data_IF_580133007452
#
_entry.id   IF_580133007452
#
_cell.length_a   1.000
_cell.length_b   1.000
_cell.length_c   1.000
_cell.angle_alpha   90.00
_cell.angle_beta   90.00
_cell.angle_gamma   90.00
#
_symmetry.space_group_name_H-M   'P 1'
#
loop_
_entity.id
_entity.type
_entity.pdbx_description
1 polymer ?
#
# COMPACT_ATOMS: atom_id res chain seq x y z
N UNK A 1 -5.40 5.02 1.19
CA UNK A 1 -6.81 5.42 1.30
C UNK A 1 -6.73 7.06 1.39
N UNK A 2 -8.01 7.39 2.01
CA UNK A 2 -8.15 8.92 2.40
C UNK A 2 -7.34 9.44 3.64
N UNK A 3 -6.14 9.79 3.66
CA UNK A 3 -5.28 9.70 4.75
C UNK A 3 -3.86 9.80 4.43
N UNK A 4 -4.03 8.97 3.76
CA UNK A 4 -2.07 8.49 2.89
C UNK A 4 -1.24 8.24 3.69
N UNK A 5 -1.46 7.03 4.49
CA UNK A 5 -0.92 6.17 5.75
C UNK A 5 0.01 5.21 4.53
N UNK A 6 1.83 5.98 5.15
CA UNK A 6 2.82 5.21 4.71
C UNK A 6 3.32 4.07 4.99
N UNK A 7 3.33 3.07 4.36
CA UNK A 7 4.20 2.15 4.84
C UNK A 7 5.71 2.38 4.93
N UNK A 8 6.15 2.71 6.29
CA UNK A 8 7.86 2.40 6.77
C UNK A 8 8.56 1.53 5.73
N UNK A 9 9.61 2.00 4.84
CA UNK A 9 10.22 0.94 4.32
C UNK A 9 10.82 -0.09 5.25
N UNK A 10 10.90 0.06 6.35
CA UNK A 10 11.39 -1.61 7.00
C UNK A 10 10.21 -2.27 6.73
N UNK A 11 8.81 -2.11 6.54
CA UNK A 11 7.95 -3.47 6.34
C UNK A 11 7.78 -3.54 4.79
N UNK A 12 8.99 -3.35 4.08
CA UNK A 12 9.05 -3.74 3.06
C UNK A 12 10.21 -4.32 2.48
N UNK A 13 9.99 -5.67 2.37
CA UNK A 13 10.84 -6.95 1.87
C UNK A 13 11.36 -6.93 0.06
N UNK A 14 12.45 -7.33 -0.10
CA UNK A 14 12.68 -7.52 -1.20
C UNK A 14 12.02 -8.87 -2.04
N UNK A 15 11.64 -8.45 -3.12
CA UNK A 15 11.22 -9.81 -3.64
C UNK A 15 12.36 -10.34 -4.76
N UNK A 16 12.81 -9.53 -5.47
CA UNK A 16 13.97 -9.69 -6.17
C UNK A 16 14.87 -8.47 -6.90
N UNK A 17 15.74 -8.58 -7.60
CA UNK A 17 16.64 -7.12 -7.46
C UNK A 17 15.79 -5.84 -8.19
N UNK A 18 14.71 -5.98 -8.59
CA UNK A 18 13.94 -5.25 -8.89
C UNK A 18 12.68 -4.36 -8.58
N UNK A 19 12.20 -5.69 -7.77
CA UNK A 19 10.74 -5.90 -7.07
C UNK A 19 10.99 -5.71 -5.94
N UNK A 20 10.11 -5.04 -4.95
CA UNK A 20 9.70 -4.82 -3.91
C UNK A 20 8.34 -5.24 -3.00
N UNK A 21 7.96 -5.97 -2.24
CA UNK A 21 6.53 -6.30 -1.55
C UNK A 21 6.72 -5.06 -0.45
N UNK A 22 5.51 -4.39 -0.52
CA UNK A 22 5.36 -3.35 0.34
C UNK A 22 3.83 -4.04 1.22
N UNK A 23 3.89 -4.41 2.65
CA UNK A 23 2.38 -4.92 3.28
C UNK A 23 1.66 -3.79 3.94
N UNK A 24 0.38 -3.65 4.15
CA UNK A 24 -0.08 -2.07 4.99
C UNK A 24 -1.22 -3.05 5.73
N UNK A 25 -1.22 -3.19 7.03
CA UNK A 25 -2.50 -3.54 7.38
C UNK A 25 -3.44 -2.49 7.92
N UNK A 26 -4.62 -2.38 7.64
CA UNK A 26 -5.54 -1.73 8.21
C UNK A 26 -6.42 -2.08 9.37
N UNK A 27 -5.71 -1.62 10.29
CA UNK A 27 -6.41 -1.97 11.71
C UNK A 27 -7.29 -1.23 12.07
N UNK A 28 -8.46 -1.67 12.97
CA UNK A 28 -10.18 -1.27 13.14
C UNK A 28 -10.57 -0.56 12.19
N UNK A 29 -10.60 -1.30 11.32
CA UNK A 29 -11.46 -1.06 9.77
C UNK A 29 -12.57 -0.30 10.33
N UNK A 30 -13.45 0.12 9.62
CA UNK A 30 -14.90 0.52 9.85
C UNK A 30 -15.69 0.46 8.36
N UNK A 31 -17.15 0.83 8.12
CA UNK A 31 -17.61 1.08 6.68
C UNK A 31 -16.97 2.21 5.75
N UNK A 32 -16.78 3.30 6.16
CA UNK A 32 -16.04 4.22 5.82
C UNK A 32 -14.38 3.95 5.13
N UNK A 33 -13.88 2.76 5.44
CA UNK A 33 -12.72 2.18 4.87
C UNK A 33 -12.77 1.23 3.49
N UNK A 34 -13.97 1.47 3.51
CA UNK A 34 -14.64 0.32 1.87
C UNK A 34 -14.54 1.18 1.05
N UNK A 35 -13.21 0.82 -0.32
CA UNK A 35 -12.95 1.30 -1.57
C UNK A 35 -11.83 0.76 -1.99
N UNK A 36 -11.05 1.40 -3.11
CA UNK A 36 -10.04 1.20 -3.69
C UNK A 36 -8.85 1.62 -3.22
N UNK A 37 -7.99 0.33 -3.12
CA UNK A 37 -6.56 0.76 -2.50
C UNK A 37 -5.51 0.39 -3.50
N UNK A 38 -4.40 0.99 -3.34
CA UNK A 38 -3.01 0.85 -4.17
C UNK A 38 -1.57 1.20 -3.73
N UNK A 39 -0.88 0.34 -3.72
CA UNK A 39 0.59 0.58 -3.26
C UNK A 39 1.37 1.75 -4.37
N UNK A 40 1.78 2.85 -3.63
CA UNK A 40 2.89 3.92 -4.17
C UNK A 40 4.52 3.52 -3.56
N UNK A 41 5.26 4.17 -4.59
CA UNK A 41 6.60 3.62 -4.06
C UNK A 41 7.29 4.91 -4.40
N UNK A 42 8.23 5.90 -3.57
CA UNK A 42 8.71 7.26 -4.01
C UNK A 42 10.52 6.95 -4.14
N UNK A 43 11.05 7.32 -4.91
CA UNK A 43 12.39 6.87 -4.85
C UNK A 43 12.68 7.73 -5.39
N UNK A 44 14.14 8.02 -5.09
CA UNK A 44 14.90 9.04 -5.52
C UNK A 44 15.14 8.88 -6.87
N UNK A 45 15.18 7.94 -7.96
CA UNK A 45 14.56 7.48 -9.00
C UNK A 45 13.48 7.67 -9.96
N UNK A 46 12.28 7.36 -8.85
CA UNK A 46 11.09 7.70 -9.34
C UNK A 46 9.77 7.00 -8.35
N UNK A 47 9.01 7.12 -9.51
CA UNK A 47 7.64 6.36 -8.75
C UNK A 47 7.27 5.75 -9.04
N UNK A 48 6.96 4.14 -8.34
CA UNK A 48 6.20 2.97 -8.65
C UNK A 48 4.99 3.03 -7.98
N UNK A 49 4.27 2.64 -9.17
CA UNK A 49 2.63 2.66 -8.75
C UNK A 49 2.47 1.14 -8.94
N UNK A 50 1.22 0.33 -7.82
CA UNK A 50 1.00 -1.06 -8.31
C UNK A 50 -0.61 -1.16 -8.63
N UNK A 51 -1.37 -2.09 -9.18
CA UNK A 51 -2.74 -2.18 -9.64
C UNK A 51 -3.64 -1.87 -8.10
N UNK A 52 -4.70 -1.49 -8.36
CA UNK A 52 -5.70 -1.18 -7.08
C UNK A 52 -6.23 -2.32 -6.77
N UNK A 53 -6.47 -2.59 -5.44
CA UNK A 53 -7.23 -4.05 -4.65
C UNK A 53 -8.26 -3.29 -4.06
N UNK A 54 -9.91 -3.77 -4.01
CA UNK A 54 -10.75 -3.24 -3.64
C UNK A 54 -10.78 -4.02 -1.90
N UNK A 55 -11.23 -2.89 -1.20
CA UNK A 55 -11.31 -3.18 0.50
C UNK A 55 -12.85 -3.30 0.63
N UNK A 56 -13.60 -4.10 0.82
CA UNK A 56 -15.14 -4.15 1.33
C UNK A 56 -15.07 -4.61 2.71
N UNK A 57 -15.88 -3.71 3.60
CA UNK A 57 -16.09 -4.32 4.42
C UNK A 57 -17.63 -4.44 4.84
N UNK A 58 -17.98 -5.85 5.43
CA UNK A 58 -19.03 -6.27 5.57
C UNK A 58 -19.75 -5.65 7.04
#
# INVERSE_FOLDING_TARGET
>A
GIGGREAPMKATKPWNNQRFIGMFDVVNTTKQDSGRYRCIVHSNRGVGVSNYGELTIK
#
